data_IF_517685149893
#
_entry.id   IF_517685149893
#
_cell.length_a   1.000
_cell.length_b   1.000
_cell.length_c   1.000
_cell.angle_alpha   90.00
_cell.angle_beta   90.00
_cell.angle_gamma   90.00
#
_symmetry.space_group_name_H-M   'P 1'
#
loop_
_entity.id
_entity.type
_entity.pdbx_description
1 polymer ?
#
# COMPACT_ATOMS: atom_id res chain seq x y z
N UNK A 1 14.45 -18.38 -23.28
CA UNK A 1 13.42 -17.66 -22.79
C UNK A 1 12.23 -18.66 -22.58
N UNK A 2 11.33 -19.05 -23.38
CA UNK A 2 9.99 -19.38 -22.87
C UNK A 2 10.46 -20.92 -22.45
N UNK A 3 11.45 -20.98 -21.80
CA UNK A 3 11.65 -22.59 -21.08
C UNK A 3 11.92 -22.41 -19.68
N UNK A 4 12.48 -21.11 -18.92
CA UNK A 4 12.30 -20.24 -18.19
C UNK A 4 10.89 -20.10 -17.46
N UNK A 5 10.18 -19.02 -18.40
CA UNK A 5 8.79 -19.00 -17.85
C UNK A 5 7.77 -20.57 -17.32
N UNK A 6 8.15 -21.95 -18.37
CA UNK A 6 7.46 -22.73 -18.10
C UNK A 6 8.10 -23.54 -17.16
N UNK A 7 9.60 -23.25 -16.71
CA UNK A 7 10.10 -24.15 -15.25
C UNK A 7 9.11 -23.20 -13.90
N UNK A 8 8.96 -21.97 -14.02
CA UNK A 8 8.62 -20.77 -13.19
C UNK A 8 7.09 -21.07 -12.78
N UNK A 9 6.29 -21.22 -13.48
CA UNK A 9 5.31 -21.97 -13.66
C UNK A 9 4.85 -22.96 -13.10
N UNK A 10 5.53 -24.35 -13.42
CA UNK A 10 5.77 -25.37 -12.62
C UNK A 10 6.21 -25.49 -11.27
N UNK A 11 7.09 -24.51 -10.94
CA UNK A 11 7.49 -24.00 -9.61
C UNK A 11 6.33 -24.06 -8.59
N UNK A 12 5.21 -22.74 -8.99
CA UNK A 12 4.45 -22.33 -8.65
C UNK A 12 2.98 -23.21 -8.36
N UNK A 13 2.73 -23.79 -9.27
CA UNK A 13 1.74 -24.59 -9.62
C UNK A 13 1.99 -25.87 -8.28
N UNK A 14 3.37 -26.46 -8.33
CA UNK A 14 4.13 -27.46 -7.55
C UNK A 14 4.18 -26.56 -5.99
N UNK A 15 4.40 -25.73 -5.46
CA UNK A 15 4.00 -25.13 -4.30
C UNK A 15 2.80 -25.28 -3.70
N UNK A 16 2.32 -24.57 -4.59
CA UNK A 16 0.62 -24.94 -4.44
C UNK A 16 -0.44 -25.88 -3.68
N UNK A 17 0.51 -26.67 -4.83
CA UNK A 17 0.08 -28.12 -4.37
C UNK A 17 0.39 -28.84 -2.85
N UNK A 18 1.57 -28.94 -2.72
CA UNK A 18 2.48 -28.82 -1.50
C UNK A 18 2.00 -27.90 -0.30
N UNK A 19 1.55 -26.98 -0.61
CA UNK A 19 0.69 -26.03 0.86
C UNK A 19 -0.74 -26.31 0.53
N UNK A 20 -1.06 -26.69 -0.31
CA UNK A 20 -2.52 -27.30 0.01
C UNK A 20 -2.74 -28.73 0.44
N UNK A 21 -1.60 -29.80 0.30
CA UNK A 21 -1.28 -30.87 1.28
C UNK A 21 -1.06 -30.67 2.76
N UNK A 22 -0.41 -29.42 2.31
CA UNK A 22 0.42 -29.48 4.23
C UNK A 22 -0.87 -28.79 5.16
N UNK A 23 -2.01 -27.93 4.40
CA UNK A 23 -3.15 -27.48 5.16
C UNK A 23 -3.98 -28.66 4.98
N UNK A 24 -4.34 -29.79 4.35
CA UNK A 24 -5.24 -30.44 4.90
C UNK A 24 -4.58 -31.54 5.63
N UNK A 25 -3.25 -31.89 5.95
CA UNK A 25 -2.83 -32.68 6.89
C UNK A 25 -3.09 -31.40 7.86
N UNK A 26 -2.53 -30.44 8.15
CA UNK A 26 -2.89 -29.49 9.84
C UNK A 26 -4.36 -30.17 9.77
N UNK A 27 -5.53 -29.95 9.01
CA UNK A 27 -6.92 -29.78 9.29
C UNK A 27 -7.11 -31.31 9.72
N UNK A 28 -6.90 -32.28 9.33
CA UNK A 28 -7.14 -33.68 9.71
C UNK A 28 -6.45 -34.20 10.99
N UNK A 29 -5.17 -33.63 11.26
CA UNK A 29 -4.66 -33.75 12.26
C UNK A 29 -5.34 -32.88 13.53
N UNK A 30 -5.96 -31.96 13.51
CA UNK A 30 -6.83 -31.06 14.53
C UNK A 30 -8.20 -32.11 14.62
N UNK A 31 -8.69 -32.39 13.48
CA UNK A 31 -9.87 -32.89 13.65
C UNK A 31 -10.13 -34.19 14.48
N UNK A 32 -9.06 -35.39 13.54
CA UNK A 32 -9.09 -36.22 14.08
C UNK A 32 -7.25 -37.16 14.63
N UNK A 33 -6.78 -36.20 15.87
CA UNK A 33 -5.52 -36.85 16.18
C UNK A 33 -5.29 -38.41 16.37
N UNK A 34 -6.36 -39.07 16.55
CA UNK A 34 -6.37 -40.10 16.91
C UNK A 34 -5.80 -41.48 15.56
N UNK A 35 -5.94 -40.51 14.49
CA UNK A 35 -5.43 -41.45 13.54
C UNK A 35 -4.08 -41.49 13.37
N UNK A 36 -3.32 -40.69 13.37
CA UNK A 36 -1.82 -40.62 13.10
C UNK A 36 -1.17 -40.65 14.79
N UNK A 37 -1.64 -40.50 15.83
CA UNK A 37 -1.31 -40.75 16.97
C UNK A 37 -2.22 -41.63 18.03
N UNK A 38 -1.24 -42.46 18.76
CA UNK A 38 -1.89 -42.97 19.65
C UNK A 38 -2.38 -41.87 20.56
N UNK A 39 -4.04 -41.80 20.66
CA UNK A 39 -4.68 -40.94 21.28
C UNK A 39 -5.26 -41.49 23.55
N UNK A 40 -4.65 -42.63 23.45
CA UNK A 40 -4.61 -42.85 24.98
C UNK A 40 -3.62 -42.42 25.50
N UNK A 41 -2.75 -41.96 25.43
CA UNK A 41 -1.80 -41.33 26.04
C UNK A 41 -1.31 -39.55 26.27
N UNK A 42 -1.82 -38.92 27.18
CA UNK A 42 -1.36 -37.85 27.24
C UNK A 42 -0.15 -37.16 25.76
N UNK A 43 1.11 -38.17 25.58
CA UNK A 43 2.06 -37.72 24.85
C UNK A 43 1.68 -37.70 23.49
N UNK A 44 0.79 -38.81 23.32
CA UNK A 44 0.44 -38.37 21.65
C UNK A 44 -0.83 -36.81 21.13
N UNK A 45 -1.17 -36.70 22.39
CA UNK A 45 -1.83 -35.34 21.95
C UNK A 45 -1.16 -34.39 22.18
N UNK A 46 -0.05 -33.88 22.76
CA UNK A 46 1.40 -33.13 23.15
C UNK A 46 2.23 -33.26 21.53
N UNK A 47 2.60 -34.38 21.29
CA UNK A 47 3.49 -34.65 19.50
C UNK A 47 2.28 -34.13 19.38
N UNK A 48 0.96 -34.49 18.61
CA UNK A 48 0.38 -33.55 17.63
C UNK A 48 0.30 -32.06 17.53
N UNK A 49 0.34 -31.70 18.78
CA UNK A 49 0.36 -30.15 19.21
C UNK A 49 1.33 -29.71 18.39
N UNK A 50 2.85 -30.53 18.57
CA UNK A 50 3.76 -29.95 17.86
C UNK A 50 3.99 -29.70 16.57
N UNK A 51 3.63 -31.35 15.84
CA UNK A 51 3.49 -31.02 15.10
C UNK A 51 2.62 -30.13 13.66
N UNK A 52 1.59 -29.99 14.33
CA UNK A 52 0.54 -29.14 13.91
C UNK A 52 1.01 -28.06 14.06
N UNK A 53 1.89 -27.35 14.65
CA UNK A 53 3.00 -25.90 15.25
C UNK A 53 3.92 -25.94 13.86
N UNK A 54 4.50 -27.11 13.95
CA UNK A 54 5.65 -26.67 13.06
C UNK A 54 4.83 -27.11 11.62
N UNK A 55 3.88 -27.82 11.12
CA UNK A 55 3.31 -27.52 9.80
C UNK A 55 2.82 -26.13 9.44
N UNK A 56 2.26 -25.58 10.54
CA UNK A 56 1.48 -24.19 10.39
C UNK A 56 2.80 -23.25 10.13
N UNK A 57 3.71 -23.54 10.93
CA UNK A 57 5.11 -22.27 10.31
C UNK A 57 5.75 -22.46 9.04
N UNK A 58 5.43 -23.87 8.86
CA UNK A 58 6.12 -24.22 7.32
C UNK A 58 5.24 -23.22 6.29
N UNK A 59 3.51 -23.53 6.44
CA UNK A 59 2.59 -23.69 5.78
C UNK A 59 2.64 -21.51 5.65
N UNK A 60 2.75 -20.89 6.82
CA UNK A 60 2.64 -20.06 6.94
C UNK A 60 4.36 -18.87 6.19
N UNK A 61 5.35 -19.57 5.74
CA UNK A 61 6.40 -18.83 5.20
C UNK A 61 6.04 -18.94 3.73
N UNK A 62 5.44 -20.65 3.19
CA UNK A 62 5.43 -20.88 2.22
C UNK A 62 3.96 -19.95 1.60
N UNK A 63 3.09 -19.60 1.83
CA UNK A 63 1.85 -18.83 1.84
C UNK A 63 2.19 -17.68 1.52
N UNK A 64 2.94 -16.96 2.06
CA UNK A 64 3.71 -15.35 1.99
C UNK A 64 4.73 -15.18 1.27
N UNK A 65 6.11 -15.84 0.72
CA UNK A 65 6.72 -15.53 0.25
C UNK A 65 6.56 -15.67 -2.17
N UNK A 66 5.03 -16.20 -1.80
CA UNK A 66 4.79 -16.11 -3.37
C UNK A 66 4.04 -14.98 -3.75
N UNK A 67 3.87 -14.15 -2.78
CA UNK A 67 3.44 -12.37 -2.95
C UNK A 67 4.13 -11.52 -3.09
N UNK A 68 3.33 -11.19 -4.35
CA UNK A 68 3.76 -9.57 -4.96
C UNK A 68 3.78 -8.89 -3.77
N UNK A 69 4.92 -7.80 -3.92
CA UNK A 69 5.11 -6.62 -3.00
C UNK A 69 3.41 -5.35 -3.10
N UNK A 70 3.42 -5.29 -4.09
CA UNK A 70 1.97 -4.43 -4.11
C UNK A 70 0.87 -4.79 -3.84
N UNK A 71 0.53 -6.69 -3.97
CA UNK A 71 -0.28 -7.21 -3.00
C UNK A 71 -0.25 -7.01 -1.14
N UNK A 72 0.89 -6.90 -0.84
CA UNK A 72 0.99 -7.60 0.51
C UNK A 72 0.14 -6.27 1.46
N UNK A 73 -0.18 -5.05 0.68
CA UNK A 73 -0.73 -4.60 2.13
C UNK A 73 -2.02 -5.38 2.44
N UNK A 74 -2.45 -5.91 1.20
CA UNK A 74 -3.84 -6.93 1.35
C UNK A 74 -3.86 -7.70 2.04
N UNK A 75 -2.92 -8.13 2.29
CA UNK A 75 -2.56 -9.65 2.64
C UNK A 75 -2.01 -9.38 4.29
N UNK A 76 -1.75 -8.53 4.41
CA UNK A 76 -1.12 -8.41 5.74
C UNK A 76 -2.70 -8.05 6.64
N UNK A 77 -3.14 -6.68 6.11
CA UNK A 77 -5.13 -6.63 6.36
C UNK A 77 -5.51 -8.00 7.10
N UNK A 78 -5.60 -8.68 6.11
CA UNK A 78 -6.27 -10.18 5.68
C UNK A 78 -5.84 -11.40 7.12
N UNK A 79 -4.44 -11.61 6.94
CA UNK A 79 -3.66 -11.76 8.63
C UNK A 79 -4.07 -11.06 9.62
N UNK A 80 -4.06 -10.23 9.64
CA UNK A 80 -4.62 -9.54 11.02
C UNK A 80 -6.36 -9.92 11.13
N UNK A 81 -7.25 -9.95 10.29
CA UNK A 81 -8.39 -10.65 10.06
C UNK A 81 -8.25 -12.12 10.82
N UNK A 82 -7.68 -12.88 10.56
CA UNK A 82 -7.62 -13.84 10.93
C UNK A 82 -7.52 -14.25 12.12
N UNK A 83 -6.05 -13.54 12.69
CA UNK A 83 -5.94 -13.40 14.19
C UNK A 83 -6.87 -12.33 14.96
N UNK A 84 -7.83 -11.74 14.64
CA UNK A 84 -8.78 -11.43 15.06
C UNK A 84 -9.72 -12.93 15.59
N UNK A 85 -10.27 -13.29 14.46
CA UNK A 85 -10.74 -14.36 14.17
C UNK A 85 -10.48 -15.52 15.18
N UNK A 86 -9.05 -15.90 15.53
CA UNK A 86 -8.78 -16.77 16.06
C UNK A 86 -8.83 -16.12 17.74
N UNK A 87 -8.66 -14.93 17.89
CA UNK A 87 -8.51 -14.35 19.30
C UNK A 87 -10.04 -14.73 19.76
N UNK A 88 -11.22 -14.37 18.92
CA UNK A 88 -12.47 -14.71 19.23
C UNK A 88 -12.44 -16.24 19.31
N UNK A 89 -12.15 -16.99 18.56
CA UNK A 89 -12.32 -18.48 19.04
C UNK A 89 -11.94 -18.76 20.40
N UNK A 90 -10.31 -18.30 20.65
CA UNK A 90 -10.02 -18.68 21.85
C UNK A 90 -10.77 -17.60 23.34
N UNK A 91 -11.50 -16.42 23.10
CA UNK A 91 -12.18 -16.21 24.21
C UNK A 91 -13.59 -17.20 24.28
N UNK A 92 -14.02 -17.57 23.37
CA UNK A 92 -14.79 -18.59 23.63
C UNK A 92 -14.65 -19.61 24.28
N UNK A 93 -13.84 -20.32 23.97
CA UNK A 93 -12.87 -21.08 24.82
C UNK A 93 -12.94 -20.95 25.91
N UNK A 94 -12.38 -19.78 26.53
CA UNK A 94 -11.76 -19.33 27.93
C UNK A 94 -12.77 -18.66 28.95
N UNK A 95 -13.86 -18.13 27.95
CA UNK A 95 -15.12 -17.98 28.13
C UNK A 95 -14.91 -16.45 28.68
N UNK A 96 -14.09 -15.54 27.92
CA UNK A 96 -13.69 -14.08 27.92
C UNK A 96 -14.30 -13.53 27.15
N UNK A 97 -15.78 -12.28 27.05
CA UNK A 97 -16.39 -11.82 26.23
C UNK A 97 -15.42 -10.74 25.91
N UNK A 98 -14.72 -9.82 26.59
CA UNK A 98 -13.69 -9.14 26.29
C UNK A 98 -13.26 -9.26 24.62
N UNK A 99 -12.37 -10.84 24.89
CA UNK A 99 -11.73 -11.22 23.76
C UNK A 99 -12.60 -11.76 22.54
N UNK A 100 -13.38 -11.97 22.88
CA UNK A 100 -14.78 -12.44 21.90
C UNK A 100 -15.07 -11.06 21.02
N UNK A 101 -15.07 -10.10 21.25
CA UNK A 101 -15.55 -8.83 21.20
C UNK A 101 -15.09 -7.90 20.75
N UNK A 102 -13.39 -7.99 20.83
CA UNK A 102 -12.62 -7.37 20.46
C UNK A 102 -11.66 -7.85 19.09
N UNK A 103 -11.88 -9.33 19.39
CA UNK A 103 -11.44 -10.32 18.07
C UNK A 103 -12.43 -9.99 17.30
N UNK A 104 -13.79 -10.79 17.62
CA UNK A 104 -15.03 -9.99 16.64
C UNK A 104 -14.91 -8.96 15.26
N UNK A 105 -14.36 -7.81 15.85
CA UNK A 105 -14.39 -6.50 15.86
C UNK A 105 -13.21 -6.13 14.82
N UNK A 106 -12.23 -6.93 15.54
CA UNK A 106 -10.59 -6.74 14.15
C UNK A 106 -11.00 -8.02 13.00
N UNK A 107 -11.43 -9.17 13.26
CA UNK A 107 -12.34 -10.21 12.48
C UNK A 107 -13.19 -9.61 10.69
N UNK A 108 -13.95 -8.32 11.75
CA UNK A 108 -15.13 -7.95 10.58
C UNK A 108 -14.30 -7.03 9.87
N UNK A 109 -14.01 -6.33 10.83
CA UNK A 109 -13.23 -4.96 10.44
C UNK A 109 -12.24 -5.46 9.15
N UNK A 110 -11.02 -6.52 9.69
CA UNK A 110 -10.48 -6.64 8.40
C UNK A 110 -10.26 -6.92 7.10
N UNK A 111 -11.45 -7.96 7.58
CA UNK A 111 -12.35 -8.50 6.15
C UNK A 111 -12.51 -7.63 5.52
N UNK A 112 -13.25 -6.44 5.94
CA UNK A 112 -13.90 -5.37 5.09
C UNK A 112 -12.82 -4.86 4.51
N UNK A 113 -11.79 -4.18 5.22
CA UNK A 113 -10.83 -3.19 4.51
C UNK A 113 -10.20 -3.92 3.87
N UNK A 114 -9.87 -4.92 3.76
CA UNK A 114 -9.43 -6.40 2.88
C UNK A 114 -9.79 -5.79 1.46
N UNK A 115 -11.43 -6.30 1.13
CA UNK A 115 -12.38 -6.11 0.29
C UNK A 115 -11.75 -4.68 -0.45
N UNK A 116 -12.20 -3.71 0.39
CA UNK A 116 -11.97 -2.13 -0.43
C UNK A 116 -10.85 -2.13 -0.48
N UNK A 117 -9.38 -2.89 -0.28
CA UNK A 117 -8.22 -2.04 -1.08
C UNK A 117 -8.29 -3.19 -2.05
N UNK A 118 -8.88 -4.31 -2.26
CA UNK A 118 -9.12 -4.99 -3.18
C UNK A 118 -9.56 -4.75 -4.80
N UNK A 119 -10.82 -3.65 -4.24
CA UNK A 119 -11.52 -2.96 -5.19
C UNK A 119 -10.91 -1.51 -5.32
N UNK A 120 -9.84 -0.96 -4.46
CA UNK A 120 -9.35 0.24 -5.19
C UNK A 120 -8.26 -0.47 -5.62
N UNK A 121 -7.33 -1.54 -5.31
CA UNK A 121 -6.49 -1.67 -6.85
C UNK A 121 -7.31 -2.76 -8.17
N UNK A 122 -8.22 -2.38 -8.69
CA UNK A 122 -9.11 -3.33 -9.25
C UNK A 122 -8.73 -4.60 -9.07
N UNK A 123 -8.36 -5.42 -8.32
CA UNK A 123 -8.02 -7.13 -8.40
C UNK A 123 -8.97 -7.62 -7.63
N UNK A 124 -9.36 -9.16 -7.63
CA UNK A 124 -9.71 -9.94 -6.56
C UNK A 124 -9.45 -10.14 -6.13
N UNK A 125 -9.74 -10.45 -4.51
CA UNK A 125 -9.25 -11.22 -3.54
C UNK A 125 -8.28 -12.76 -3.85
N UNK A 126 -9.20 -13.31 -4.31
CA UNK A 126 -8.57 -14.38 -5.22
C UNK A 126 -7.40 -14.48 -5.48
N UNK A 127 -7.10 -13.57 -6.63
CA UNK A 127 -5.99 -13.33 -7.59
C UNK A 127 -4.74 -12.86 -6.47
N UNK A 128 -5.14 -12.17 -5.31
CA UNK A 128 -4.37 -11.90 -4.76
C UNK A 128 -3.78 -12.70 -3.58
N UNK A 129 -4.60 -14.06 -3.25
CA UNK A 129 -4.44 -14.56 -2.44
C UNK A 129 -3.40 -16.05 -3.33
N UNK A 130 -4.11 -16.09 -4.37
CA UNK A 130 -3.84 -17.02 -5.31
C UNK A 130 -3.08 -16.51 -6.78
N UNK A 131 -3.14 -15.63 -6.87
CA UNK A 131 -1.85 -14.98 -8.12
C UNK A 131 -0.38 -15.28 -8.00
N UNK A 132 -0.21 -16.03 -8.84
CA UNK A 132 1.21 -16.34 -9.04
C UNK A 132 2.10 -15.33 -8.79
N UNK A 133 3.07 -14.71 -8.15
CA UNK A 133 4.59 -14.12 -8.50
C UNK A 133 4.89 -14.26 -10.15
N UNK A 134 5.54 -14.10 -10.75
CA UNK A 134 5.25 -14.60 -12.44
C UNK A 134 3.87 -14.73 -13.23
N UNK A 135 2.50 -14.64 -12.98
CA UNK A 135 1.48 -14.66 -13.76
C UNK A 135 1.24 -12.43 -14.23
N UNK A 136 2.29 -12.12 -13.09
CA UNK A 136 2.68 -10.73 -13.58
C UNK A 136 3.60 -10.83 -14.80
N UNK A 137 3.27 -10.42 -15.52
CA UNK A 137 4.32 -10.17 -17.16
C UNK A 137 5.58 -10.10 -16.46
N UNK A 138 6.35 -10.40 -17.31
CA UNK A 138 8.13 -10.27 -16.47
C UNK A 138 8.05 -8.47 -16.98
N UNK A 139 8.14 -7.93 -15.75
CA UNK A 139 7.88 -6.81 -16.17
C UNK A 139 9.55 -6.21 -17.06
N UNK A 140 8.91 -6.04 -17.87
CA UNK A 140 9.54 -5.26 -19.53
C UNK A 140 10.32 -4.43 -18.58
N UNK A 141 12.20 -5.33 -18.46
CA UNK A 141 13.07 -3.88 -18.39
C UNK A 141 12.48 -3.19 -19.53
N UNK A 142 12.81 -1.56 -18.88
CA UNK A 142 12.04 -0.92 -19.17
C UNK A 142 13.34 0.15 -19.94
N UNK A 143 13.65 -0.50 -20.89
CA UNK A 143 14.95 -0.08 -21.57
C UNK A 143 14.65 1.63 -21.36
N UNK A 144 16.11 1.63 -21.10
CA UNK A 144 16.06 3.24 -20.29
C UNK A 144 15.80 4.40 -20.93
N UNK A 145 14.73 4.70 -21.16
CA UNK A 145 14.12 5.72 -21.50
C UNK A 145 15.37 6.72 -20.49
N UNK A 146 16.13 7.63 -21.00
CA UNK A 146 16.84 9.09 -20.66
C UNK A 146 15.25 9.90 -20.38
N UNK A 147 14.72 9.43 -19.30
CA UNK A 147 13.48 10.14 -18.33
C UNK A 147 14.67 11.87 -18.85
N UNK A 148 13.99 13.09 -19.11
CA UNK A 148 14.44 14.52 -18.76
C UNK A 148 13.64 14.65 -17.91
N UNK A 149 14.59 14.17 -16.55
CA UNK A 149 13.97 14.95 -15.19
C UNK A 149 14.08 16.61 -14.95
N UNK A 150 13.43 17.60 -14.71
CA UNK A 150 13.81 18.69 -13.85
C UNK A 150 14.01 18.23 -12.25
N UNK A 151 14.54 18.80 -11.86
CA UNK A 151 15.20 18.85 -10.60
C UNK A 151 15.16 20.32 -10.22
N UNK A 152 14.43 20.56 -8.94
CA UNK A 152 14.08 22.01 -8.79
C UNK A 152 14.16 22.37 -7.23
N UNK A 153 14.73 23.27 -6.65
CA UNK A 153 15.19 23.35 -5.68
C UNK A 153 13.54 23.73 -4.68
N UNK A 154 14.35 23.81 -2.79
CA UNK A 154 12.99 24.01 -2.17
C UNK A 154 12.35 25.57 -2.65
N UNK A 155 13.08 26.77 -2.76
CA UNK A 155 12.79 28.07 -2.73
C UNK A 155 12.19 27.95 -4.04
N UNK A 156 12.76 27.51 -4.86
CA UNK A 156 12.29 27.38 -6.61
C UNK A 156 10.51 26.98 -6.27
N UNK A 157 10.24 25.99 -5.86
CA UNK A 157 9.10 25.45 -4.82
C UNK A 157 8.09 25.97 -4.49
N UNK A 158 8.51 26.77 -3.48
CA UNK A 158 8.24 27.56 -3.03
C UNK A 158 7.32 29.26 -3.53
N UNK A 159 8.22 29.59 -4.69
CA UNK A 159 7.73 30.26 -5.60
C UNK A 159 6.64 30.02 -6.76
N UNK A 160 6.60 28.60 -7.04
CA UNK A 160 5.39 27.90 -7.95
C UNK A 160 4.08 28.09 -6.50
N UNK A 161 4.46 27.68 -5.85
CA UNK A 161 3.56 27.38 -4.63
C UNK A 161 2.37 29.10 -4.52
N UNK A 162 3.44 29.58 -4.45
CA UNK A 162 3.24 31.77 -4.07
C UNK A 162 2.30 32.31 -5.00
N UNK A 163 2.51 31.27 -6.32
CA UNK A 163 1.96 31.83 -7.71
C UNK A 163 0.47 30.70 -7.69
N UNK A 164 0.44 29.65 -6.96
CA UNK A 164 -1.11 29.32 -7.26
C UNK A 164 -2.19 29.75 -6.53
N UNK A 165 -2.97 29.43 -6.86
CA UNK A 165 -4.07 29.50 -5.73
C UNK A 165 -4.90 28.33 -5.23
N UNK A 166 -4.76 27.41 -6.35
CA UNK A 166 -5.16 25.70 -6.05
C UNK A 166 -4.29 25.05 -5.52
N UNK A 167 -4.09 24.17 -5.11
CA UNK A 167 -3.46 23.33 -4.67
C UNK A 167 -3.50 22.09 -3.86
N UNK A 168 -3.41 20.86 -4.46
CA UNK A 168 -3.65 19.68 -4.00
C UNK A 168 -2.32 18.93 -3.83
N UNK A 169 -2.62 18.19 -2.54
CA UNK A 169 -1.61 17.66 -1.85
C UNK A 169 -1.36 16.41 -1.93
N UNK A 170 -0.66 15.56 -2.12
CA UNK A 170 -0.90 13.99 -2.29
C UNK A 170 0.13 13.35 -1.72
N UNK A 171 -0.58 13.24 -0.33
CA UNK A 171 0.20 11.80 0.77
C UNK A 171 0.41 10.84 0.24
N UNK A 172 2.18 9.81 0.41
CA UNK A 172 1.91 8.60 0.13
C UNK A 172 3.21 8.07 1.37
N UNK A 173 3.48 6.81 0.97
CA UNK A 173 4.13 5.92 2.27
C UNK A 173 5.32 7.08 2.76
N UNK A 174 5.89 7.29 1.78
CA UNK A 174 7.30 8.21 2.04
C UNK A 174 7.09 9.57 3.44
N UNK A 175 5.94 9.98 3.06
CA UNK A 175 5.10 11.08 3.99
C UNK A 175 5.25 10.32 5.44
N UNK A 176 4.61 9.50 5.24
CA UNK A 176 4.80 8.35 6.85
C UNK A 176 5.70 7.84 7.39
N UNK A 177 7.13 7.30 6.79
CA UNK A 177 8.26 6.89 7.03
C UNK A 177 9.13 8.27 7.45
N UNK A 178 8.91 9.43 6.88
CA UNK A 178 9.91 10.61 7.22
C UNK A 178 8.85 11.32 8.62
N UNK A 179 7.59 10.69 8.95
CA UNK A 179 6.42 11.20 9.95
C UNK A 179 6.52 12.88 9.73
N UNK A 180 6.46 13.03 8.41
CA UNK A 180 5.93 14.81 7.98
C UNK A 180 4.87 14.97 7.95
N UNK A 181 3.50 14.35 8.78
CA UNK A 181 2.43 14.99 8.77
C UNK A 181 2.22 16.12 9.16
N UNK A 182 3.04 16.33 10.41
CA UNK A 182 2.80 17.73 11.31
C UNK A 182 3.39 18.88 10.52
N UNK A 183 4.40 18.64 9.85
CA UNK A 183 4.95 19.81 8.94
C UNK A 183 3.96 19.92 7.54
N UNK A 184 3.49 19.08 6.50
CA UNK A 184 2.97 19.08 5.87
C UNK A 184 1.39 19.72 6.13
N UNK A 185 0.86 19.47 7.34
CA UNK A 185 -0.21 20.26 7.62
C UNK A 185 0.44 22.10 7.96
N UNK A 186 1.53 22.20 8.62
CA UNK A 186 1.96 23.91 8.74
C UNK A 186 2.07 24.22 7.67
N UNK A 187 3.20 23.48 6.42
CA UNK A 187 2.47 24.01 5.27
C UNK A 187 1.54 24.82 4.24
N UNK A 188 0.34 23.52 5.01
CA UNK A 188 -0.84 23.79 3.89
C UNK A 188 -1.87 25.48 4.98
N UNK A 189 -1.69 25.27 6.30
CA UNK A 189 -2.21 26.34 7.05
C UNK A 189 -1.36 27.79 6.46
N UNK A 190 0.36 27.54 6.25
CA UNK A 190 0.33 28.17 6.02
C UNK A 190 -0.23 29.41 4.39
N UNK A 191 -0.12 28.03 3.51
CA UNK A 191 -0.47 28.45 2.00
C UNK A 191 -1.72 29.11 2.45
N UNK A 192 -2.79 28.20 3.82
CA UNK A 192 -3.98 28.91 3.74
C UNK A 192 -4.19 30.49 4.16
N UNK A 193 -3.30 30.75 4.99
CA UNK A 193 -3.27 31.91 5.34
C UNK A 193 -3.19 33.06 4.59
N UNK A 194 -2.34 32.53 3.48
CA UNK A 194 -2.10 33.54 2.20
C UNK A 194 -3.05 33.49 1.08
N UNK A 195 -4.32 33.24 1.77
CA UNK A 195 -5.67 33.25 0.92
C UNK A 195 -5.91 31.73 -0.18
N UNK A 196 -4.49 30.95 -0.22
CA UNK A 196 -5.00 29.77 -1.27
C UNK A 196 -5.90 28.80 -0.80
N UNK A 197 -6.30 27.74 -1.75
CA UNK A 197 -7.18 26.35 -1.03
C UNK A 197 -6.13 25.64 -1.15
N UNK A 198 -6.19 24.87 -0.29
CA UNK A 198 -5.33 23.70 -0.33
C UNK A 198 -6.21 22.39 0.14
N UNK A 199 -6.00 20.93 -0.54
CA UNK A 199 -7.07 19.86 -0.30
C UNK A 199 -5.65 18.78 -0.26
N UNK A 200 -6.48 17.80 0.08
CA UNK A 200 -5.87 16.50 0.52
C UNK A 200 -6.27 15.38 -0.68
N UNK A 201 -5.40 14.66 -1.30
CA UNK A 201 -6.05 14.23 -2.22
C UNK A 201 -5.55 12.20 -2.07
N UNK A 202 -6.75 11.83 -0.93
CA UNK A 202 -6.41 10.22 -0.37
C UNK A 202 -6.86 9.32 -1.46
N UNK A 203 -5.45 8.31 -1.33
CA UNK A 203 -5.60 6.89 -2.23
C UNK A 203 -6.17 6.39 -1.11
N UNK A 204 -7.23 5.44 -1.36
CA UNK A 204 -7.52 4.20 -0.63
C UNK A 204 -6.28 2.61 -0.47
N UNK A 205 -5.25 2.94 -1.33
CA UNK A 205 -4.17 2.05 -0.98
C UNK A 205 -2.24 2.65 -0.56
N UNK A 206 -2.78 4.11 -1.00
CA UNK A 206 -1.83 4.71 0.20
C UNK A 206 -1.10 4.50 1.03
N UNK A 207 0.43 3.76 1.47
CA UNK A 207 0.67 3.43 2.50
C UNK A 207 0.62 1.95 2.91
N UNK A 208 0.68 1.37 3.85
CA UNK A 208 1.04 0.02 4.12
C UNK A 208 -0.71 -0.53 4.88
N UNK A 209 -1.43 -0.05 5.14
CA UNK A 209 -2.64 -0.51 5.74
C UNK A 209 -4.08 0.28 4.90
N UNK A 210 -4.78 0.19 4.75
CA UNK A 210 -6.23 0.73 4.33
C UNK A 210 -6.63 1.99 5.43
N UNK A 211 -6.13 3.54 4.70
CA UNK A 211 -7.15 4.76 5.40
C UNK A 211 -5.75 4.74 6.48
N UNK A 212 -4.51 4.48 5.76
CA UNK A 212 -3.08 4.86 6.59
C UNK A 212 -2.87 6.96 6.63
N UNK A 213 -3.01 7.13 5.54
CA UNK A 213 -3.26 8.32 5.11
C UNK A 213 -4.38 9.06 6.01
N UNK A 214 -5.09 8.23 5.69
CA UNK A 214 -6.26 9.19 6.78
C UNK A 214 -5.85 9.62 8.49
N UNK A 215 -5.73 8.34 8.91
CA UNK A 215 -4.93 8.24 10.15
C UNK A 215 -3.78 9.02 10.33
N UNK A 216 -2.85 9.13 9.59
CA UNK A 216 -2.29 9.96 9.71
C UNK A 216 -1.63 11.69 9.38
N UNK A 217 -2.85 12.05 8.93
CA UNK A 217 -3.24 13.29 8.74
C UNK A 217 -4.31 13.88 9.92
N UNK A 218 -5.11 12.75 10.16
CA UNK A 218 -6.11 12.66 11.35
C UNK A 218 -5.28 13.36 12.60
N UNK A 219 -4.03 12.04 12.96
CA UNK A 219 -3.02 12.38 14.07
C UNK A 219 -2.72 14.25 13.89
N UNK A 220 -1.79 14.77 12.56
CA UNK A 220 -1.53 15.80 12.47
C UNK A 220 -2.82 16.36 12.30
N UNK A 221 -4.45 16.15 13.01
CA UNK A 221 -5.26 17.37 13.29
C UNK A 221 -5.57 18.69 12.39
N UNK A 222 -5.94 17.46 10.95
CA UNK A 222 -6.03 18.27 9.12
C UNK A 222 -7.53 17.49 9.40
N UNK A 223 -8.17 19.00 9.19
CA UNK A 223 -9.84 18.66 9.10
C UNK A 223 -10.12 17.02 8.37
N UNK A 224 -11.23 17.06 7.95
CA UNK A 224 -11.88 15.65 7.43
C UNK A 224 -12.57 16.73 6.39
N UNK A 225 -12.88 17.78 6.28
CA UNK A 225 -13.95 18.35 5.24
C UNK A 225 -12.35 18.67 3.81
N UNK A 226 -11.18 18.88 4.11
CA UNK A 226 -10.06 19.22 2.79
C UNK A 226 -9.59 17.93 2.48
N UNK A 227 -9.88 16.77 3.28
CA UNK A 227 -9.61 15.27 2.58
C UNK A 227 -10.64 14.72 1.65
N UNK A 228 -9.86 14.60 0.81
CA UNK A 228 -11.19 14.06 -0.51
C UNK A 228 -10.53 12.76 -1.13
N UNK A 229 -11.47 11.79 -0.79
CA UNK A 229 -11.30 10.65 -1.84
C UNK A 229 -10.70 10.85 -3.25
N UNK A 230 -10.32 9.93 -3.92
CA UNK A 230 -10.24 9.34 -5.46
C UNK A 230 -10.99 10.18 -6.26
N UNK A 231 -12.53 9.14 -5.97
CA UNK A 231 -13.59 9.90 -6.79
C UNK A 231 -13.72 10.90 -6.78
N UNK A 232 -13.78 11.90 -5.59
CA UNK A 232 -14.40 13.43 -5.50
C UNK A 232 -12.93 14.73 -6.30
N UNK A 233 -11.56 14.07 -5.61
CA UNK A 233 -10.35 14.75 -6.34
C UNK A 233 -9.81 14.47 -7.31
N UNK A 234 -10.35 13.66 -8.52
CA UNK A 234 -9.91 12.97 -9.44
C UNK A 234 -10.34 14.26 -10.33
N UNK A 235 -11.66 14.97 -10.48
CA UNK A 235 -11.69 15.98 -11.28
C UNK A 235 -11.67 17.27 -10.96
N UNK A 236 -11.13 17.43 -9.92
CA UNK A 236 -10.47 18.67 -9.29
C UNK A 236 -9.22 18.70 -9.72
N UNK A 237 -8.59 17.87 -10.52
CA UNK A 237 -6.88 18.00 -10.56
C UNK A 237 -6.42 18.69 -12.29
N UNK A 238 -8.15 18.88 -12.61
CA UNK A 238 -8.04 19.43 -14.25
C UNK A 238 -7.97 21.11 -13.54
N UNK A 239 -8.92 21.67 -12.73
CA UNK A 239 -8.37 22.90 -11.82
C UNK A 239 -7.48 23.12 -11.27
N UNK A 240 -6.49 22.37 -11.11
CA UNK A 240 -5.44 22.63 -10.14
C UNK A 240 -4.51 23.44 -10.45
N UNK A 241 -3.53 23.79 -10.12
CA UNK A 241 -2.56 25.11 -10.33
C UNK A 241 -1.33 24.04 -9.76
N UNK A 242 -1.17 23.16 -8.82
CA UNK A 242 0.26 23.14 -8.10
C UNK A 242 -0.81 21.36 -7.65
N UNK A 243 0.08 20.43 -7.81
CA UNK A 243 -0.06 19.41 -7.38
C UNK A 243 0.97 18.78 -6.54
N UNK A 244 0.67 18.37 -5.49
CA UNK A 244 2.18 18.61 -4.61
C UNK A 244 2.11 17.30 -3.97
N UNK A 245 3.23 16.29 -4.64
CA UNK A 245 3.29 14.43 -4.61
C UNK A 245 4.22 14.76 -2.98
N UNK A 246 4.20 14.06 -1.99
CA UNK A 246 4.22 13.80 -0.68
C UNK A 246 4.95 12.33 -0.60
N UNK A 247 6.04 12.25 -1.10
CA UNK A 247 6.45 10.11 -1.11
C UNK A 247 5.27 9.54 -1.92
N UNK A 248 4.71 9.58 -2.76
CA UNK A 248 3.87 8.88 -3.49
C UNK A 248 4.37 8.31 -4.46
N UNK A 249 4.13 7.38 -5.17
CA UNK A 249 5.04 6.36 -6.37
C UNK A 249 3.71 5.76 -7.17
N UNK A 250 3.30 5.09 -6.96
CA UNK A 250 2.62 3.50 -7.80
C UNK A 250 1.06 4.17 -7.83
N UNK A 251 0.73 4.71 -6.78
CA UNK A 251 -0.78 5.83 -6.53
C UNK A 251 -0.91 7.22 -7.63
N UNK A 252 -0.19 7.37 -8.70
CA UNK A 252 0.29 8.65 -9.00
C UNK A 252 0.74 8.34 -10.86
N UNK A 253 1.26 6.86 -11.17
CA UNK A 253 1.67 6.38 -11.80
C UNK A 253 0.53 6.31 -13.09
N UNK A 254 0.81 7.23 -13.85
CA UNK A 254 0.03 6.76 -15.39
C UNK A 254 0.26 5.62 -16.18
N UNK A 255 1.42 4.69 -15.87
CA UNK A 255 1.49 3.12 -16.76
C UNK A 255 0.26 2.71 -16.03
N UNK A 256 -0.33 2.70 -15.03
CA UNK A 256 -1.52 1.63 -14.75
C UNK A 256 -2.60 1.77 -15.54
N UNK A 257 -2.83 3.04 -16.06
CA UNK A 257 -3.84 3.65 -17.12
C UNK A 257 -4.03 2.71 -18.79
N UNK A 258 -2.23 2.45 -19.28
CA UNK A 258 -2.04 2.28 -20.75
C UNK A 258 -1.14 1.13 -20.81
N UNK A 259 -0.35 1.13 -19.61
CA UNK A 259 0.61 -0.57 -20.17
C UNK A 259 0.20 -1.61 -19.07
N UNK A 260 -0.44 -2.35 -20.40
CA UNK A 260 -1.18 -3.60 -19.81
C UNK A 260 0.28 -4.71 -19.45
N UNK A 261 1.42 -4.55 -19.45
CA UNK A 261 2.56 -5.62 -18.73
C UNK A 261 2.64 -5.08 -17.69
N UNK A 262 2.42 -3.69 -16.69
CA UNK A 262 2.43 -3.55 -15.88
C UNK A 262 1.81 -3.99 -14.42
N UNK A 263 2.55 -4.47 -13.56
CA UNK A 263 1.93 -5.12 -12.14
C UNK A 263 0.82 -4.67 -11.64
N UNK A 264 0.79 -2.51 -12.13
CA UNK A 264 -0.09 -2.38 -11.12
C UNK A 264 -1.40 -1.78 -12.65
N UNK A 265 -1.47 -2.08 -13.78
CA UNK A 265 -2.72 -1.84 -15.00
C UNK A 265 -3.59 -2.33 -14.07
N UNK A 266 -4.65 -1.12 -14.70
CA UNK A 266 -6.28 -1.06 -14.19
C UNK A 266 -6.12 -0.90 -12.87
N UNK A 267 -5.12 -0.47 -12.07
CA UNK A 267 -5.47 0.05 -10.35
C UNK A 267 -5.90 1.72 -10.99
N UNK A 268 -6.87 2.37 -10.12
CA UNK A 268 -7.60 3.56 -10.37
C UNK A 268 -6.25 4.21 -9.71
N UNK A 269 -5.96 5.41 -10.63
CA UNK A 269 -4.64 6.52 -9.70
C UNK A 269 -5.40 7.66 -9.77
N UNK A 270 -4.60 8.77 -9.29
CA UNK A 270 -5.00 10.06 -8.50
C UNK A 270 -4.67 10.58 -10.14
N UNK A 271 -5.30 11.35 -10.59
CA UNK A 271 -4.97 11.81 -11.98
C UNK A 271 -4.20 13.47 -11.99
N UNK A 272 -2.72 13.52 -11.14
CA UNK A 272 -1.93 14.33 -10.72
C UNK A 272 -1.56 15.28 -12.22
N UNK A 273 -1.05 13.86 -12.79
CA UNK A 273 -0.56 14.48 -14.50
C UNK A 273 -1.34 15.58 -15.20
N UNK A 274 -3.13 15.77 -14.54
CA UNK A 274 -3.77 17.17 -15.31
C UNK A 274 -3.34 18.24 -14.48
N UNK A 275 -3.00 18.10 -13.20
CA UNK A 275 -2.68 19.60 -13.07
C UNK A 275 -1.55 20.52 -13.82
N UNK A 276 -1.90 21.63 -13.65
CA UNK A 276 -0.95 22.01 -14.44
C UNK A 276 0.79 22.10 -14.35
N UNK A 277 0.46 21.82 -12.69
CA UNK A 277 2.68 21.76 -12.25
C UNK A 277 2.12 20.45 -11.47
N UNK A 278 3.45 19.79 -11.23
CA UNK A 278 3.07 18.81 -10.55
C UNK A 278 4.50 18.83 -10.10
N UNK A 279 4.93 18.95 -8.60
CA UNK A 279 6.02 18.99 -7.69
C UNK A 279 6.03 17.75 -6.77
N UNK A 280 7.06 17.23 -7.06
CA UNK A 280 7.68 15.52 -6.68
C UNK A 280 8.76 15.79 -5.74
N UNK A 281 8.30 15.38 -4.72
CA UNK A 281 9.17 15.37 -3.54
C UNK A 281 9.65 13.69 -3.48
N UNK A 282 10.56 13.04 -3.86
CA UNK A 282 11.11 11.79 -3.02
C UNK A 282 12.93 11.67 -3.44
N UNK A 283 13.00 10.91 -1.91
CA UNK A 283 14.69 10.69 -1.62
C UNK A 283 15.50 10.23 -3.20
N UNK A 284 14.71 9.66 -4.26
CA UNK A 284 15.47 8.95 -4.92
C UNK A 284 14.66 8.51 -6.18
N UNK A 285 15.58 8.25 -6.93
CA UNK A 285 14.50 7.72 -8.41
C UNK A 285 14.26 5.95 -8.36
N UNK A 286 14.72 5.65 -6.92
CA UNK A 286 14.00 4.27 -7.03
C UNK A 286 12.59 3.81 -7.10
N UNK A 287 12.32 2.83 -8.11
CA UNK A 287 11.17 2.26 -8.19
C UNK A 287 10.26 2.42 -6.32
N UNK A 288 9.18 1.99 -6.44
CA UNK A 288 8.02 2.11 -5.50
C UNK A 288 7.58 0.74 -5.47
N UNK A 289 6.81 0.31 -4.41
CA UNK A 289 6.94 -1.08 -3.96
C UNK A 289 6.39 -2.10 -5.09
N UNK A 290 5.68 -1.41 -6.13
CA UNK A 290 5.21 -2.17 -7.55
C UNK A 290 6.79 -2.83 -8.13
N UNK A 291 7.41 -1.92 -7.71
CA UNK A 291 8.68 -2.29 -8.89
C UNK A 291 8.83 -1.56 -9.96
N UNK A 292 7.91 -0.31 -10.39
CA UNK A 292 7.95 -0.33 -11.71
C UNK A 292 8.28 1.35 -11.31
N UNK A 293 9.07 1.72 -12.80
CA UNK A 293 9.25 3.66 -12.73
C UNK A 293 7.85 3.87 -13.14
N UNK A 294 8.00 5.13 -12.59
CA UNK A 294 6.80 5.81 -12.89
C UNK A 294 7.13 7.01 -13.93
N UNK A 295 6.26 7.04 -14.75
CA UNK A 295 6.90 7.71 -16.33
C UNK A 295 6.40 9.46 -15.97
N UNK A 296 5.12 9.90 -14.91
CA UNK A 296 5.17 10.89 -14.53
C UNK A 296 6.68 12.12 -14.31
N UNK A 297 7.64 11.43 -13.41
CA UNK A 297 8.48 12.04 -13.33
C UNK A 297 9.39 12.65 -14.93
N UNK A 298 9.22 12.06 -15.76
CA UNK A 298 9.31 12.47 -17.48
C UNK A 298 8.46 13.62 -18.09
N UNK A 299 7.63 13.48 -17.27
CA UNK A 299 6.56 14.60 -18.20
C UNK A 299 6.99 16.08 -17.65
N UNK A 300 6.55 17.07 -18.84
CA UNK A 300 6.80 18.57 -18.87
C UNK A 300 6.41 19.58 -17.79
N UNK A 301 5.09 19.21 -17.24
CA UNK A 301 4.63 19.58 -15.99
C UNK A 301 5.22 18.96 -14.94
N UNK A 302 5.71 18.45 -14.82
CA UNK A 302 6.53 17.63 -13.45
C UNK A 302 7.74 17.85 -12.92
N UNK A 303 8.08 18.18 -11.44
CA UNK A 303 9.27 18.59 -11.08
C UNK A 303 9.64 18.41 -10.42
N UNK A 304 10.78 17.69 -9.38
CA UNK A 304 11.67 16.78 -9.14
C UNK A 304 12.12 18.04 -7.93
N UNK A 305 11.42 17.52 -6.54
CA UNK A 305 12.56 18.20 -5.65
C UNK A 305 13.25 17.15 -4.65
N UNK A 306 14.13 16.85 -4.82
CA UNK A 306 14.81 15.41 -3.86
C UNK A 306 15.30 15.71 -2.83
N UNK A 307 14.72 14.91 -1.71
CA UNK A 307 15.10 15.41 -0.43
C UNK A 307 14.49 14.12 0.60
N UNK A 308 14.47 14.05 1.93
CA UNK A 308 13.79 13.52 2.84
C UNK A 308 12.31 14.59 3.03
N UNK A 309 11.40 13.67 3.32
CA UNK A 309 10.08 14.83 3.07
C UNK A 309 10.16 15.41 4.26
N UNK A 310 10.94 15.26 5.29
CA UNK A 310 10.18 16.09 6.66
C UNK A 310 10.91 17.17 6.43
N UNK A 311 12.48 16.96 5.70
CA UNK A 311 13.96 18.44 5.93
C UNK A 311 13.09 18.76 4.75
N UNK A 312 12.64 18.60 3.42
CA UNK A 312 12.12 18.92 2.72
C UNK A 312 11.19 19.93 2.65
N UNK A 313 10.31 19.63 3.35
CA UNK A 313 9.35 20.27 4.14
C UNK A 313 9.20 21.50 5.40
N UNK A 314 10.16 21.54 6.13
CA UNK A 314 10.73 22.35 6.97
C UNK A 314 11.42 23.54 5.65
N UNK A 315 12.29 22.98 5.33
CA UNK A 315 12.68 24.46 4.65
C UNK A 315 11.29 24.72 3.41
N UNK A 316 10.41 24.25 2.77
CA UNK A 316 9.80 24.68 2.05
C UNK A 316 8.53 25.74 3.29
N UNK A 317 8.87 25.34 4.41
CA UNK A 317 7.84 25.78 5.31
C UNK A 317 8.50 27.34 5.30
N UNK A 318 9.92 27.51 5.58
CA UNK A 318 10.90 28.70 5.87
C UNK A 318 10.28 29.88 4.78
N UNK A 319 10.87 28.47 3.64
CA UNK A 319 10.46 29.93 2.25
C UNK A 319 9.30 29.78 2.09
N UNK A 320 7.86 29.60 2.06
CA UNK A 320 6.81 30.15 1.89
C UNK A 320 6.30 31.15 2.92
N UNK A 321 6.87 31.21 4.62
CA UNK A 321 6.75 32.24 5.62
C UNK A 321 7.65 33.45 5.01
N UNK A 322 8.74 33.34 4.59
CA UNK A 322 9.69 34.60 4.18
C UNK A 322 8.56 35.19 2.71
N UNK A 323 7.78 34.14 2.03
CA UNK A 323 6.97 35.18 0.81
C UNK A 323 6.14 35.95 1.26
#
# INVERSE_FOLDING_TARGET
LHLSTRRQRQMCIRDRAINAVIALLSVSLILAPGLFFDSSMYSGYLNAFFVIVILALILGVGLTIPIGGADMPVVISLLNSYSGIAAAATGFLISNNALIISGSLVGASGLILTNIMCKGMNRSLANVIFGAVGAESEGGSSDGKEMNIKSYSTTEAAMILDAAEKIIIVPGYGLAVAQAQHVAREVAESLEAMGKTVLYAIHPVAGRMPGHMNVLLAEANVSYDVLKDLDEINPEFEDCDVALILGANDVVNPAARHDQSSPIYGMPILNVDKSRTVIINKRSMNPGFAGVQNELFGYDNSIMVFGDAKDMLNDLLKEVKEL
#
